data_IF_095834629465
#
_entry.id   IF_095834629465
#
_cell.length_a   1.000
_cell.length_b   1.000
_cell.length_c   1.000
_cell.angle_alpha   90.00
_cell.angle_beta   90.00
_cell.angle_gamma   90.00
#
_symmetry.space_group_name_H-M   'P 1'
#
loop_
_entity.id
_entity.type
_entity.pdbx_description
1 polymer ?
#
# COMPACT_ATOMS: atom_id res chain seq x y z
N UNK A 1 24.57 45.40 -14.57
CA UNK A 1 24.84 44.00 -14.73
C UNK A 1 24.58 43.09 -15.51
N UNK A 2 24.60 43.35 -16.34
CA UNK A 2 23.64 42.09 -17.13
C UNK A 2 23.82 41.06 -16.65
N UNK A 3 22.72 39.67 -16.22
CA UNK A 3 23.11 38.55 -15.24
C UNK A 3 22.22 37.94 -16.68
N UNK A 4 22.96 37.55 -17.88
CA UNK A 4 22.95 36.37 -18.81
C UNK A 4 22.23 35.01 -18.13
N UNK A 5 21.29 35.11 -19.25
CA UNK A 5 20.31 33.80 -18.78
C UNK A 5 20.86 33.02 -19.95
N UNK A 6 21.47 31.57 -19.06
CA UNK A 6 22.14 30.65 -19.70
C UNK A 6 20.66 30.26 -21.08
N UNK A 7 21.91 29.73 -22.19
CA UNK A 7 20.63 29.67 -23.69
C UNK A 7 20.41 28.26 -23.43
N UNK A 8 18.96 28.81 -24.13
CA UNK A 8 18.00 27.38 -24.18
C UNK A 8 19.18 25.76 -24.20
N UNK A 9 20.02 26.21 -24.97
CA UNK A 9 20.90 24.45 -25.16
C UNK A 9 21.10 24.28 -24.08
N UNK A 10 21.34 24.83 -22.98
CA UNK A 10 22.04 24.36 -21.61
C UNK A 10 21.21 23.55 -20.76
N UNK A 11 20.28 23.59 -21.02
CA UNK A 11 18.89 23.28 -19.89
C UNK A 11 18.40 22.11 -20.76
N UNK A 12 18.78 22.07 -21.79
CA UNK A 12 18.07 20.72 -22.88
C UNK A 12 19.30 20.16 -22.97
N UNK A 13 20.62 20.41 -22.97
CA UNK A 13 21.89 19.29 -22.03
C UNK A 13 22.04 18.76 -20.89
N UNK A 14 21.04 19.67 -19.99
CA UNK A 14 21.46 19.20 -18.79
C UNK A 14 20.16 18.19 -18.31
N UNK A 15 19.15 18.45 -19.09
CA UNK A 15 18.22 16.84 -19.09
C UNK A 15 18.55 16.04 -19.79
N UNK A 16 19.26 15.94 -20.85
CA UNK A 16 19.65 14.62 -21.33
C UNK A 16 20.56 14.39 -20.75
N UNK A 17 21.67 14.84 -20.40
CA UNK A 17 22.75 14.42 -19.53
C UNK A 17 22.10 13.60 -18.18
N UNK A 18 21.07 14.36 -17.15
CA UNK A 18 19.93 13.42 -16.50
C UNK A 18 19.46 12.32 -16.94
N UNK A 19 19.08 12.43 -17.79
CA UNK A 19 18.49 11.45 -18.52
C UNK A 19 19.34 10.55 -18.71
N UNK A 20 20.52 10.65 -19.53
CA UNK A 20 21.34 9.52 -19.25
C UNK A 20 22.11 9.12 -18.43
N UNK A 21 22.26 10.15 -16.78
CA UNK A 21 22.30 9.66 -16.09
C UNK A 21 22.04 8.52 -15.13
N UNK A 22 20.45 9.44 -15.31
CA UNK A 22 19.67 7.83 -14.71
C UNK A 22 19.36 6.62 -15.50
N UNK A 23 19.54 6.68 -16.57
CA UNK A 23 19.64 4.86 -17.58
C UNK A 23 20.78 4.55 -17.31
N UNK A 24 21.53 5.34 -17.13
CA UNK A 24 23.23 4.21 -16.98
C UNK A 24 22.87 4.34 -15.15
N UNK A 25 22.64 5.12 -14.00
CA UNK A 25 22.77 4.48 -12.60
C UNK A 25 21.44 3.34 -12.46
N UNK A 26 20.62 3.32 -13.35
CA UNK A 26 18.87 2.03 -13.48
C UNK A 26 20.20 0.77 -13.78
N UNK A 27 20.73 1.08 -14.85
CA UNK A 27 21.11 0.04 -15.65
C UNK A 27 22.47 -0.45 -14.62
N UNK A 28 23.40 -0.23 -13.55
CA UNK A 28 24.10 -0.24 -12.77
C UNK A 28 23.42 -1.47 -11.30
N UNK A 29 22.43 -1.08 -11.00
CA UNK A 29 21.85 -1.97 -9.71
C UNK A 29 21.29 -3.12 -10.71
N UNK A 30 22.07 -3.65 -11.53
CA UNK A 30 21.65 -5.23 -12.03
C UNK A 30 21.81 -6.32 -11.10
N UNK A 31 20.60 -6.70 -10.43
CA UNK A 31 20.51 -7.78 -9.87
C UNK A 31 20.39 -8.71 -10.60
N UNK A 32 20.81 -10.16 -9.91
CA UNK A 32 20.92 -11.22 -10.91
C UNK A 32 20.24 -11.80 -11.69
N UNK A 33 20.42 -12.26 -13.39
CA UNK A 33 19.58 -13.10 -14.04
C UNK A 33 18.66 -13.72 -13.72
N UNK A 34 17.63 -12.73 -13.57
CA UNK A 34 16.08 -13.11 -13.69
C UNK A 34 15.47 -13.03 -14.59
N UNK A 35 14.60 -14.42 -14.64
CA UNK A 35 13.82 -14.40 -16.02
C UNK A 35 12.65 -14.12 -16.52
N UNK A 36 12.23 -13.25 -17.23
CA UNK A 36 10.76 -12.92 -18.01
C UNK A 36 9.95 -12.97 -18.98
N UNK A 37 9.24 -12.12 -19.05
CA UNK A 37 8.74 -12.32 -20.68
C UNK A 37 9.69 -11.83 -21.57
N UNK A 38 9.25 -11.85 -22.97
CA UNK A 38 10.14 -11.14 -24.02
C UNK A 38 9.59 -9.68 -24.00
N UNK A 39 10.40 -8.97 -24.49
CA UNK A 39 10.61 -7.44 -24.16
C UNK A 39 9.22 -7.04 -24.84
N UNK A 40 8.78 -5.77 -23.90
CA UNK A 40 7.87 -4.91 -23.92
C UNK A 40 7.72 -4.94 -24.74
N UNK A 41 6.11 -4.40 -25.42
CA UNK A 41 5.74 -4.00 -26.88
C UNK A 41 5.58 -2.55 -26.54
N UNK A 42 5.58 -1.84 -25.24
CA UNK A 42 6.34 -0.52 -25.49
C UNK A 42 7.14 0.07 -24.53
N UNK A 43 8.06 0.49 -24.97
CA UNK A 43 9.03 1.15 -24.59
C UNK A 43 9.01 1.87 -22.92
N UNK A 44 7.72 2.69 -23.25
CA UNK A 44 7.35 3.77 -22.00
C UNK A 44 6.52 3.41 -21.15
N UNK A 45 5.71 2.17 -21.50
CA UNK A 45 5.40 1.42 -20.13
C UNK A 45 5.58 0.36 -20.23
N UNK A 46 6.48 -0.30 -20.63
CA UNK A 46 6.18 -1.86 -20.33
C UNK A 46 5.70 -3.03 -20.34
N UNK A 47 5.06 -4.01 -19.75
CA UNK A 47 4.38 -5.30 -19.81
C UNK A 47 3.51 -4.44 -19.61
N UNK A 48 2.96 -3.24 -18.38
CA UNK A 48 1.39 -2.50 -18.20
C UNK A 48 0.72 -2.68 -19.10
N UNK A 49 1.39 -2.11 -20.45
CA UNK A 49 0.07 -2.11 -21.55
C UNK A 49 -0.47 -2.96 -21.79
N UNK A 50 0.31 -4.58 -22.16
CA UNK A 50 -0.07 -5.92 -22.31
C UNK A 50 -1.16 -6.44 -21.42
N UNK A 51 -0.78 -5.87 -19.89
CA UNK A 51 -1.88 -6.42 -18.99
C UNK A 51 -3.04 -5.66 -19.16
N UNK A 52 -3.06 -4.09 -18.90
CA UNK A 52 -4.13 -3.13 -19.45
C UNK A 52 -5.18 -3.61 -21.04
N UNK A 53 -3.93 -4.22 -21.40
CA UNK A 53 -4.58 -4.16 -22.47
C UNK A 53 -5.13 -6.22 -23.06
N UNK A 54 -5.67 -7.07 -21.68
CA UNK A 54 -6.18 -7.86 -22.00
C UNK A 54 -7.76 -7.73 -22.15
N UNK A 55 -8.20 -8.58 -22.44
CA UNK A 55 -9.54 -8.64 -23.26
C UNK A 55 -10.14 -9.35 -21.58
N UNK A 56 -9.11 -10.30 -21.02
CA UNK A 56 -9.49 -11.02 -19.38
C UNK A 56 -8.48 -10.93 -18.97
N UNK A 57 -8.28 -9.62 -17.67
CA UNK A 57 -7.45 -9.43 -16.87
C UNK A 57 -6.79 -10.77 -16.18
N UNK A 58 -5.44 -11.11 -16.37
CA UNK A 58 -4.84 -12.25 -15.32
C UNK A 58 -4.16 -13.78 -16.23
N UNK A 59 -4.91 -13.20 -17.44
CA UNK A 59 -4.36 -14.26 -18.35
C UNK A 59 -2.46 -14.11 -18.53
N UNK A 60 -2.11 -13.31 -18.90
CA UNK A 60 -1.12 -13.51 -19.09
C UNK A 60 -0.31 -13.29 -17.61
N UNK A 61 -0.24 -13.00 -16.84
CA UNK A 61 0.31 -13.28 -15.57
C UNK A 61 0.39 -14.34 -15.36
N UNK A 62 -1.15 -15.11 -15.45
CA UNK A 62 -0.93 -16.50 -15.52
C UNK A 62 0.08 -17.47 -16.41
N UNK A 63 0.00 -17.37 -17.62
CA UNK A 63 0.78 -17.74 -18.37
C UNK A 63 2.58 -17.62 -18.40
N UNK A 64 2.59 -16.27 -18.00
CA UNK A 64 4.10 -16.19 -17.35
C UNK A 64 4.44 -16.46 -16.12
N UNK A 65 3.80 -16.67 -15.16
CA UNK A 65 4.07 -17.64 -13.90
C UNK A 65 4.60 -19.04 -14.30
N UNK A 66 2.99 -19.38 -14.75
CA UNK A 66 3.66 -21.22 -15.67
C UNK A 66 4.98 -21.45 -16.54
N UNK A 67 5.07 -20.40 -17.45
CA UNK A 67 6.58 -20.06 -18.29
C UNK A 67 7.57 -19.87 -17.21
N UNK A 68 8.06 -19.08 -16.54
CA UNK A 68 8.95 -18.18 -16.33
C UNK A 68 9.12 -18.35 -14.23
N UNK A 69 8.05 -18.63 -13.86
CA UNK A 69 8.03 -19.09 -12.28
C UNK A 69 7.54 -18.15 -11.74
N UNK A 70 7.30 -18.19 -10.37
CA UNK A 70 6.80 -17.31 -9.43
C UNK A 70 7.80 -16.13 -8.90
N UNK A 71 9.16 -16.19 -9.68
CA UNK A 71 10.11 -14.94 -9.38
C UNK A 71 10.22 -14.41 -11.44
N UNK A 72 9.42 -13.66 -11.48
CA UNK A 72 9.50 -12.69 -12.75
C UNK A 72 10.15 -11.43 -12.99
N UNK A 73 11.46 -11.18 -13.80
CA UNK A 73 11.52 -9.51 -13.90
C UNK A 73 10.59 -8.79 -14.99
N UNK A 74 9.90 -7.79 -14.53
CA UNK A 74 8.72 -7.19 -15.57
C UNK A 74 9.79 -6.02 -15.28
N UNK A 75 9.31 -5.46 -17.06
CA UNK A 75 9.61 -3.78 -17.29
C UNK A 75 8.55 -3.19 -16.67
N UNK A 76 8.29 -1.86 -16.15
CA UNK A 76 7.69 -0.99 -15.66
C UNK A 76 7.67 0.13 -16.71
N UNK A 77 7.42 1.72 -16.39
CA UNK A 77 7.67 2.79 -16.62
C UNK A 77 8.91 3.31 -17.02
N UNK A 78 9.37 3.60 -18.43
CA UNK A 78 10.74 4.21 -18.42
C UNK A 78 11.43 3.10 -18.33
N UNK A 79 11.01 1.58 -18.76
CA UNK A 79 11.92 0.33 -18.85
C UNK A 79 12.57 0.26 -17.64
N UNK A 80 12.09 0.71 -16.15
CA UNK A 80 12.37 0.17 -15.01
C UNK A 80 11.67 -1.33 -15.04
N UNK A 81 13.14 -1.95 -14.12
CA UNK A 81 13.01 -3.68 -14.04
C UNK A 81 12.14 -3.56 -12.51
N UNK A 82 11.15 -3.90 -12.43
CA UNK A 82 10.54 -4.70 -10.98
C UNK A 82 11.17 -5.90 -10.79
N UNK A 83 11.42 -6.63 -9.73
CA UNK A 83 11.39 -8.01 -9.02
C UNK A 83 10.16 -8.48 -8.24
N UNK A 84 9.30 -9.08 -8.11
CA UNK A 84 8.45 -10.02 -7.17
C UNK A 84 9.27 -10.65 -6.68
N UNK A 85 10.59 -10.51 -5.75
CA UNK A 85 11.22 -11.22 -4.87
C UNK A 85 11.23 -11.60 -3.57
N UNK A 86 10.76 -10.22 -2.86
CA UNK A 86 10.95 -10.08 -1.09
C UNK A 86 10.16 -10.96 -0.49
N UNK A 87 9.16 -10.81 -1.04
CA UNK A 87 7.62 -12.03 -0.45
C UNK A 87 7.65 -12.90 -0.91
N UNK A 88 8.53 -13.60 -1.92
CA UNK A 88 8.26 -14.99 -2.17
C UNK A 88 9.55 -15.89 -1.53
N UNK A 89 10.88 -14.72 -1.81
CA UNK A 89 11.88 -15.34 -0.94
C UNK A 89 11.68 -15.45 0.74
N UNK A 90 11.15 -14.69 1.38
CA UNK A 90 10.29 -14.90 2.57
C UNK A 90 9.92 -15.83 2.65
N UNK A 91 8.53 -15.98 2.22
CA UNK A 91 7.62 -17.13 2.71
C UNK A 91 8.14 -18.71 2.27
N UNK A 92 9.28 -18.21 1.27
CA UNK A 92 9.67 -20.11 0.93
C UNK A 92 10.38 -20.22 2.17
N UNK A 93 11.37 -19.13 3.14
CA UNK A 93 12.06 -19.56 3.89
C UNK A 93 11.01 -20.09 5.26
N UNK A 94 10.31 -19.34 5.10
CA UNK A 94 9.26 -19.74 6.43
C UNK A 94 8.33 -21.09 6.02
N UNK A 95 8.36 -21.49 4.89
CA UNK A 95 7.69 -23.06 4.37
C UNK A 95 8.33 -24.07 5.00
N UNK A 96 9.80 -23.80 5.28
CA UNK A 96 10.77 -24.81 5.45
C UNK A 96 11.29 -25.16 6.98
N UNK A 97 10.68 -23.65 7.39
CA UNK A 97 10.71 -23.66 9.36
C UNK A 97 9.93 -24.41 9.74
N UNK A 98 10.32 -25.25 11.10
CA UNK A 98 8.76 -25.99 11.70
C UNK A 98 8.37 -25.25 12.53
N UNK A 99 9.54 -24.34 13.08
CA UNK A 99 9.03 -23.08 14.55
C UNK A 99 8.15 -22.31 13.93
N UNK A 100 8.31 -21.93 12.36
CA UNK A 100 6.91 -20.73 11.90
C UNK A 100 5.68 -21.65 11.72
N UNK A 101 5.32 -23.27 11.90
CA UNK A 101 4.45 -23.46 11.56
C UNK A 101 3.38 -23.26 12.90
N UNK A 102 4.09 -23.28 14.25
CA UNK A 102 3.89 -22.94 15.52
C UNK A 102 3.12 -21.73 15.81
N UNK A 103 3.56 -20.19 15.02
CA UNK A 103 3.02 -19.16 14.85
C UNK A 103 1.42 -18.73 14.85
N UNK A 104 1.01 -18.13 15.10
CA UNK A 104 -1.12 -18.09 14.80
C UNK A 104 -0.81 -16.35 13.94
N UNK A 105 -0.15 -15.92 13.66
CA UNK A 105 -0.01 -15.62 12.49
C UNK A 105 -0.42 -16.20 11.07
N UNK A 106 -0.65 -14.54 10.20
CA UNK A 106 -1.01 -15.42 8.37
C UNK A 106 0.48 -16.03 7.73
N UNK A 107 1.67 -15.76 8.61
CA UNK A 107 2.22 -16.68 7.54
C UNK A 107 2.55 -18.12 8.09
N UNK A 108 2.72 -17.97 9.89
CA UNK A 108 2.49 -19.57 10.22
C UNK A 108 1.42 -19.98 10.49
N UNK A 109 0.14 -19.32 9.74
CA UNK A 109 -1.39 -20.32 8.96
C UNK A 109 -0.96 -20.56 7.77
N UNK A 110 -0.25 -19.90 6.84
CA UNK A 110 -0.47 -20.67 5.60
C UNK A 110 0.88 -21.72 5.22
N UNK A 111 2.10 -21.65 5.80
CA UNK A 111 2.95 -22.55 6.47
C UNK A 111 2.08 -23.73 6.95
N UNK A 112 1.22 -23.79 7.56
CA UNK A 112 0.52 -24.77 8.61
C UNK A 112 0.00 -25.20 7.39
N UNK A 113 -1.00 -24.94 6.53
CA UNK A 113 -1.57 -25.26 5.59
C UNK A 113 -0.77 -25.99 4.44
N UNK A 114 -0.04 -25.41 3.78
CA UNK A 114 0.72 -25.90 3.04
C UNK A 114 1.37 -27.29 3.58
N UNK A 115 1.71 -27.46 4.91
CA UNK A 115 2.02 -28.97 5.20
C UNK A 115 0.70 -30.10 5.69
N UNK A 116 -0.06 -29.67 5.68
CA UNK A 116 -1.82 -30.16 6.05
C UNK A 116 -2.02 -31.44 5.64
N UNK A 117 -2.32 -32.65 6.28
CA UNK A 117 -2.47 -34.06 5.84
C UNK A 117 -3.64 -34.01 4.84
N UNK A 118 -5.05 -33.28 5.26
CA UNK A 118 -5.63 -33.35 4.55
C UNK A 118 -5.61 -32.58 3.54
N UNK A 119 -6.08 -33.33 1.89
CA UNK A 119 -5.77 -33.12 0.90
C UNK A 119 -7.18 -31.48 0.77
N UNK A 120 -8.36 -31.31 1.40
CA UNK A 120 -8.93 -30.57 1.14
C UNK A 120 -8.63 -29.26 2.10
N UNK A 121 -7.75 -29.30 3.24
CA UNK A 121 -7.04 -27.92 3.99
C UNK A 121 -5.67 -27.69 3.05
N UNK A 122 -5.06 -28.42 2.38
CA UNK A 122 -3.52 -28.46 1.96
C UNK A 122 -3.59 -27.35 0.27
N UNK A 123 -3.10 -26.61 0.73
CA UNK A 123 -2.76 -25.57 0.03
C UNK A 123 -0.60 -26.16 -0.95
N UNK A 124 -1.02 -25.86 -2.36
CA UNK A 124 0.45 -25.99 -2.97
C UNK A 124 1.28 -25.14 -2.79
N UNK A 125 2.66 -25.07 -3.04
CA UNK A 125 3.58 -23.96 -2.98
C UNK A 125 2.94 -22.93 -3.56
N UNK A 126 3.06 -22.80 -5.19
CA UNK A 126 2.68 -21.45 -5.87
C UNK A 126 1.10 -20.80 -5.27
N UNK A 127 0.12 -21.86 -4.94
CA UNK A 127 -1.16 -21.23 -4.26
C UNK A 127 -0.56 -19.82 -2.84
N UNK A 128 -0.31 -20.73 -1.78
CA UNK A 128 0.74 -20.64 -0.95
C UNK A 128 1.28 -18.92 -1.15
N UNK A 129 2.06 -18.77 -1.96
CA UNK A 129 2.86 -17.63 -2.34
C UNK A 129 1.98 -16.77 -3.62
N UNK A 130 0.95 -16.79 -3.85
CA UNK A 130 0.20 -16.39 -4.66
C UNK A 130 -0.77 -15.63 -3.36
N UNK A 131 -1.34 -16.29 -2.39
CA UNK A 131 -2.26 -15.22 -1.38
C UNK A 131 -1.40 -14.25 -0.92
N UNK A 132 0.08 -15.08 -0.41
CA UNK A 132 1.08 -13.98 0.21
C UNK A 132 1.57 -12.93 -0.59
N UNK A 133 1.58 -12.71 -2.17
CA UNK A 133 1.41 -11.65 -2.98
C UNK A 133 -0.06 -10.59 -2.70
N UNK A 134 -0.59 -11.45 -2.80
CA UNK A 134 -2.23 -10.78 -2.91
C UNK A 134 -2.06 -10.08 -1.14
N UNK A 135 -2.07 -10.52 -0.37
CA UNK A 135 -2.06 -9.89 1.20
C UNK A 135 -1.24 -8.57 1.14
N UNK A 136 0.37 -8.86 0.60
CA UNK A 136 1.05 -7.85 0.40
C UNK A 136 0.62 -6.63 -0.38
N UNK A 137 0.61 -7.09 -1.30
CA UNK A 137 -0.21 -5.92 -2.63
C UNK A 137 -1.40 -4.62 -2.09
N UNK A 138 -2.65 -5.83 -2.10
CA UNK A 138 -3.65 -4.97 -1.90
C UNK A 138 -3.52 -4.63 -0.92
N UNK A 139 -2.41 -4.65 0.78
CA UNK A 139 -2.66 -4.30 2.20
C UNK A 139 -1.92 -2.48 1.69
N UNK A 140 -0.91 -3.14 1.13
CA UNK A 140 0.49 -2.05 1.06
C UNK A 140 -0.35 -0.97 0.55
N UNK A 141 -0.48 -0.58 -0.51
CA UNK A 141 -0.92 0.40 -1.36
C UNK A 141 -2.21 1.10 -1.29
N UNK A 142 -3.34 0.29 -0.35
CA UNK A 142 -4.26 0.49 -0.62
C UNK A 142 -4.42 1.25 0.74
N UNK A 143 -4.01 0.78 2.22
CA UNK A 143 -3.81 1.47 3.14
C UNK A 143 -2.61 2.86 3.05
N UNK A 144 -1.98 2.66 2.70
CA UNK A 144 -0.78 3.65 2.68
C UNK A 144 -1.51 4.81 1.71
N UNK A 145 -2.18 4.56 0.97
CA UNK A 145 -3.02 5.83 0.04
C UNK A 145 -3.68 6.28 0.56
N UNK A 146 -5.14 5.40 1.38
CA UNK A 146 -6.09 6.20 2.01
C UNK A 146 -5.26 6.90 3.49
N UNK A 147 -3.95 6.81 3.92
CA UNK A 147 -3.62 7.24 4.97
C UNK A 147 -3.56 8.60 4.79
N UNK A 148 -2.61 8.68 3.34
CA UNK A 148 -1.84 9.75 2.97
C UNK A 148 -3.08 10.75 2.88
N UNK A 149 -3.94 10.26 1.66
CA UNK A 149 -5.03 11.23 1.85
C UNK A 149 -5.87 11.95 2.58
N UNK A 150 -6.30 10.50 3.86
CA UNK A 150 -6.84 11.13 5.20
C UNK A 150 -5.24 12.12 5.80
N UNK A 151 -4.97 12.04 6.22
CA UNK A 151 -3.41 13.02 6.61
C UNK A 151 -3.62 14.44 5.67
N UNK A 152 -3.83 14.77 4.53
CA UNK A 152 -3.87 16.04 3.98
C UNK A 152 -5.23 16.99 4.32
N UNK A 153 -6.53 15.20 4.29
CA UNK A 153 -7.55 16.14 4.10
C UNK A 153 -7.50 16.97 6.07
N UNK A 154 -7.25 16.08 7.24
CA UNK A 154 -6.85 16.57 8.29
C UNK A 154 -6.09 18.27 7.88
N UNK A 155 -5.26 17.75 7.40
CA UNK A 155 -4.19 19.13 7.38
C UNK A 155 -5.14 20.63 6.92
N UNK A 156 -6.32 20.60 5.91
CA UNK A 156 -6.83 21.54 5.23
C UNK A 156 -7.84 21.53 5.95
N UNK A 157 -8.29 21.39 7.39
CA UNK A 157 -9.72 21.25 7.76
C UNK A 157 -9.04 21.24 9.31
N UNK A 158 -8.95 22.57 10.22
CA UNK A 158 -7.73 22.23 11.45
C UNK A 158 -8.56 21.93 12.57
N UNK A 159 -10.04 22.37 12.16
CA UNK A 159 -10.98 22.00 13.38
C UNK A 159 -11.13 20.16 13.48
N UNK A 160 -11.43 19.90 12.37
CA UNK A 160 -11.05 18.16 12.54
C UNK A 160 -10.39 17.61 13.33
N UNK A 161 -9.30 17.84 12.81
CA UNK A 161 -7.69 17.77 13.85
C UNK A 161 -8.30 18.12 14.99
N UNK A 162 -8.03 19.29 15.53
CA UNK A 162 -8.72 19.88 17.31
C UNK A 162 -9.86 19.02 17.50
N UNK A 163 -10.50 18.82 16.64
CA UNK A 163 -11.93 17.20 17.35
C UNK A 163 -11.04 16.04 17.52
N UNK A 164 -10.30 15.62 17.06
CA UNK A 164 -9.75 13.97 16.75
C UNK A 164 -8.82 14.47 17.67
N UNK A 165 -8.08 15.27 18.24
CA UNK A 165 -7.59 15.14 19.20
C UNK A 165 -8.30 15.15 20.82
N UNK A 166 -9.44 15.66 20.70
CA UNK A 166 -10.30 15.85 21.78
C UNK A 166 -10.96 14.63 22.15
N UNK A 167 -11.44 14.11 21.05
CA UNK A 167 -11.96 12.27 21.19
C UNK A 167 -10.93 11.34 21.36
N UNK A 168 -9.74 11.44 21.03
CA UNK A 168 -8.66 10.33 21.32
C UNK A 168 -8.32 10.39 22.64
N UNK A 169 -8.37 12.10 23.58
CA UNK A 169 -7.93 11.82 25.31
C UNK A 169 -9.24 11.69 25.59
N UNK A 170 -10.79 11.91 25.06
CA UNK A 170 -11.37 11.08 25.96
C UNK A 170 -11.83 9.96 26.20
N UNK A 171 -11.90 9.36 27.43
CA UNK A 171 -12.70 8.62 27.95
C UNK A 171 -13.91 8.63 27.00
N UNK A 172 -14.77 7.42 26.31
CA UNK A 172 -15.76 7.54 25.68
C UNK A 172 -16.67 6.71 26.17
N UNK A 173 -17.36 6.89 27.83
CA UNK A 173 -18.03 6.30 28.29
C UNK A 173 -19.26 5.86 27.80
N UNK A 174 -20.19 6.59 26.90
CA UNK A 174 -21.21 6.38 25.75
C UNK A 174 -20.76 5.40 25.18
N UNK A 175 -19.12 4.82 24.25
CA UNK A 175 -19.30 3.89 23.32
C UNK A 175 -18.85 2.75 24.53
N UNK A 176 -18.03 2.96 25.39
CA UNK A 176 -17.33 1.69 25.74
C UNK A 176 -17.54 1.43 27.96
N UNK A 177 -18.97 2.02 28.06
CA UNK A 177 -19.14 2.06 29.35
C UNK A 177 -18.95 2.80 30.28
N UNK A 178 -19.17 2.77 31.55
CA UNK A 178 -18.75 3.31 32.84
C UNK A 178 -17.07 3.25 33.35
N UNK A 179 -16.75 1.82 33.12
CA UNK A 179 -15.59 1.25 33.29
C UNK A 179 -14.77 1.73 32.22
N UNK A 180 -14.78 2.19 30.83
CA UNK A 180 -13.89 2.59 29.85
C UNK A 180 -13.01 3.19 29.89
N UNK A 181 -12.29 3.87 31.32
CA UNK A 181 -10.92 4.24 31.80
C UNK A 181 -10.34 3.03 32.13
N UNK A 182 -10.74 1.70 32.05
CA UNK A 182 -10.29 0.57 33.17
C UNK A 182 -9.47 0.04 32.19
N UNK A 183 -8.82 -0.69 31.86
CA UNK A 183 -8.05 -1.78 31.01
C UNK A 183 -8.75 -2.86 31.36
N UNK A 184 -9.94 -3.25 30.72
CA UNK A 184 -10.83 -4.66 30.73
C UNK A 184 -10.75 -5.48 29.69
N UNK A 185 -9.89 -6.49 29.32
CA UNK A 185 -9.36 -7.13 28.24
C UNK A 185 -11.36 -8.04 28.19
N UNK A 186 -11.83 -8.60 29.34
CA UNK A 186 -13.15 -9.04 28.70
C UNK A 186 -13.90 -8.25 28.53
N UNK A 187 -13.56 -7.29 28.43
CA UNK A 187 -15.09 -6.37 27.55
C UNK A 187 -15.41 -6.70 26.39
N UNK A 188 -14.56 -7.79 25.33
CA UNK A 188 -14.89 -8.10 24.42
C UNK A 188 -15.35 -9.68 24.23
N UNK A 189 -15.52 -10.28 25.59
CA UNK A 189 -16.05 -11.61 25.92
C UNK A 189 -17.40 -12.02 26.52
N UNK A 190 -17.90 -10.73 27.23
CA UNK A 190 -18.72 -10.43 28.16
C UNK A 190 -20.09 -10.25 27.29
N UNK A 191 -19.77 -9.85 26.29
CA UNK A 191 -21.21 -9.69 24.90
C UNK A 191 -21.94 -8.47 25.47
N UNK A 192 -21.71 -7.45 26.35
CA UNK A 192 -22.00 -5.69 26.37
C UNK A 192 -22.14 -5.12 24.62
N UNK A 193 -23.19 -4.54 24.86
CA UNK A 193 -23.63 -3.38 23.90
C UNK A 193 -22.55 -2.79 23.47
N UNK A 194 -21.75 -2.50 22.64
CA UNK A 194 -20.89 -1.46 22.03
C UNK A 194 -21.72 -0.66 21.60
N UNK A 195 -22.20 0.52 22.05
CA UNK A 195 -22.97 1.68 21.20
C UNK A 195 -21.83 2.95 20.01
N UNK A 196 -21.29 1.58 19.29
CA UNK A 196 -20.38 2.28 18.49
C UNK A 196 -20.94 1.80 17.05
N UNK A 197 -20.65 3.09 16.16
CA UNK A 197 -21.65 2.73 14.49
C UNK A 197 -20.51 2.43 13.97
N UNK A 198 -19.66 1.77 14.48
CA UNK A 198 -18.05 1.49 13.86
C UNK A 198 -18.80 -0.33 13.55
N UNK A 199 -19.93 -0.57 12.31
CA UNK A 199 -20.03 -1.15 11.81
C UNK A 199 -19.54 -1.34 10.22
N UNK A 200 -19.86 -2.10 9.22
CA UNK A 200 -19.17 -2.34 8.03
C UNK A 200 -19.44 -1.28 7.42
N UNK A 201 -18.70 -0.17 7.30
CA UNK A 201 -18.82 0.81 6.54
C UNK A 201 -19.43 1.37 5.88
N UNK A 202 -20.93 1.92 6.66
CA UNK A 202 -21.48 3.10 6.40
C UNK A 202 -22.17 2.70 4.86
N UNK A 203 -22.55 1.36 4.43
CA UNK A 203 -23.20 1.47 3.06
C UNK A 203 -22.48 1.55 1.97
N UNK A 204 -21.24 2.78 1.99
CA UNK A 204 -20.51 3.27 0.46
C UNK A 204 -19.70 2.41 -0.07
N UNK A 205 -19.94 1.03 0.51
CA UNK A 205 -18.91 0.37 -0.74
C UNK A 205 -17.63 0.38 -0.71
N UNK A 206 -17.19 1.00 -0.28
CA UNK A 206 -15.71 1.72 0.12
C UNK A 206 -14.60 0.08 0.33
N UNK A 207 -15.38 -1.06 0.71
CA UNK A 207 -14.76 -2.37 0.54
C UNK A 207 -15.37 -3.30 0.39
N UNK A 208 -16.02 -3.21 -0.90
CA UNK A 208 -16.98 -3.98 -1.99
C UNK A 208 -18.30 -4.50 -0.61
N UNK A 209 -18.83 -5.43 -1.34
CA UNK A 209 -20.19 -6.19 -0.21
C UNK A 209 -20.20 -7.46 -0.93
N UNK A 210 -20.47 -8.23 -0.11
CA UNK A 210 -20.87 -9.94 0.17
C UNK A 210 -19.66 -10.81 -0.14
N UNK A 211 -19.58 -12.08 -0.86
CA UNK A 211 -19.21 -13.04 -0.59
C UNK A 211 -18.02 -12.59 -1.56
N UNK A 212 -17.41 -11.57 -1.85
CA UNK A 212 -16.29 -10.81 -2.61
C UNK A 212 -15.87 -9.42 -1.92
N UNK A 213 -16.66 -9.51 -0.57
CA UNK A 213 -15.95 -8.07 0.09
C UNK A 213 -14.19 -8.02 0.06
N UNK A 214 -13.86 -6.88 0.51
CA UNK A 214 -12.45 -6.91 0.92
C UNK A 214 -12.06 -7.69 2.05
N UNK A 215 -11.51 -8.49 1.79
CA UNK A 215 -10.92 -9.87 3.00
C UNK A 215 -10.54 -8.67 4.28
N UNK A 216 -9.39 -8.15 4.07
CA UNK A 216 -8.80 -7.27 4.92
C UNK A 216 -9.52 -6.09 5.62
N UNK A 217 -10.33 -5.65 5.14
CA UNK A 217 -11.27 -4.44 5.70
C UNK A 217 -11.05 -3.80 7.12
N UNK A 218 -11.21 -5.09 8.08
CA UNK A 218 -10.79 -5.03 9.70
C UNK A 218 -9.82 -4.08 10.00
N UNK A 219 -8.47 -4.92 9.33
CA UNK A 219 -7.35 -4.33 9.20
C UNK A 219 -7.06 -3.46 8.99
N UNK A 220 -7.51 -2.98 7.62
CA UNK A 220 -7.00 -1.88 7.30
C UNK A 220 -7.64 -0.40 7.74
N UNK A 221 -9.48 -0.85 8.75
CA UNK A 221 -9.12 0.53 9.34
C UNK A 221 -8.84 0.23 10.57
N UNK A 222 -8.47 -0.80 11.32
CA UNK A 222 -7.71 -0.60 12.59
C UNK A 222 -6.54 0.19 12.09
N UNK A 223 -5.48 -0.70 11.22
CA UNK A 223 -4.06 0.29 11.09
C UNK A 223 -4.72 1.61 10.32
N UNK A 224 -5.58 2.41 10.01
CA UNK A 224 -5.80 3.85 9.73
C UNK A 224 -5.92 4.46 10.53
N UNK A 225 -6.97 3.76 11.71
CA UNK A 225 -7.56 4.57 12.98
C UNK A 225 -6.26 4.29 13.95
N UNK A 226 -5.19 3.20 14.11
CA UNK A 226 -4.60 3.93 15.20
C UNK A 226 -3.22 4.67 14.76
N UNK A 227 -2.89 4.36 13.09
CA UNK A 227 -1.81 5.41 12.83
C UNK A 227 -2.23 6.95 12.84
N UNK A 228 -3.47 7.15 12.28
CA UNK A 228 -4.00 8.56 12.25
C UNK A 228 -4.09 8.42 13.96
N UNK A 229 -4.39 8.23 14.97
CA UNK A 229 -4.69 8.24 16.44
C UNK A 229 -3.44 9.01 17.04
N UNK A 230 -2.17 8.07 16.45
CA UNK A 230 -0.85 7.93 16.95
C UNK A 230 -0.11 9.33 16.35
N UNK A 231 -0.49 9.59 15.05
CA UNK A 231 0.34 10.53 14.35
C UNK A 231 -0.62 11.88 14.95
N UNK A 232 -2.17 12.25 15.14
CA UNK A 232 -2.99 13.31 15.81
C UNK A 232 -2.21 13.73 17.23
N UNK A 233 -2.26 12.84 17.73
CA UNK A 233 -1.43 12.78 19.15
C UNK A 233 -0.46 13.33 19.42
N UNK A 234 0.49 13.26 18.78
CA UNK A 234 1.58 13.53 19.56
C UNK A 234 2.43 14.64 17.87
N UNK A 235 1.71 14.78 17.11
CA UNK A 235 1.94 16.23 15.65
C UNK A 235 0.60 16.58 15.78
N UNK A 236 1.22 18.17 15.44
CA UNK A 236 0.31 19.20 14.82
C UNK A 236 0.56 19.11 13.31
N UNK A 237 -0.17 18.31 12.16
CA UNK A 237 -0.10 18.10 11.26
C UNK A 237 -0.42 19.83 10.12
N UNK A 238 0.91 20.16 9.56
CA UNK A 238 0.50 21.32 8.89
C UNK A 238 0.69 21.52 7.33
N UNK A 239 -0.55 21.95 6.80
CA UNK A 239 -0.64 22.01 5.10
C UNK A 239 1.16 22.94 4.64
N UNK A 240 0.86 22.72 3.30
CA UNK A 240 2.27 23.52 3.22
C UNK A 240 1.77 24.18 1.79
N UNK A 241 1.68 25.19 2.17
CA UNK A 241 0.56 26.73 1.23
C UNK A 241 0.76 26.25 -0.42
N UNK A 242 2.17 25.78 -0.91
CA UNK A 242 2.55 25.95 -1.74
C UNK A 242 2.22 24.61 -2.85
N UNK A 243 1.80 23.19 -1.99
CA UNK A 243 1.22 22.16 -2.40
C UNK A 243 -0.46 21.82 -2.45
N UNK A 244 -0.96 22.57 -3.34
CA UNK A 244 -2.00 22.51 -3.99
C UNK A 244 -2.30 20.54 -4.08
N UNK A 245 -2.80 20.18 -3.74
CA UNK A 245 -3.22 18.54 -4.16
C UNK A 245 -4.21 18.11 -5.11
N UNK A 246 -4.10 17.62 -5.72
CA UNK A 246 -5.37 16.80 -6.47
C UNK A 246 -5.17 15.31 -6.66
N UNK A 247 -6.36 15.06 -6.84
CA UNK A 247 -6.69 13.72 -6.25
C UNK A 247 -6.69 12.81 -8.06
N UNK A 248 -5.78 12.29 -8.30
CA UNK A 248 -5.22 11.47 -9.48
C UNK A 248 -6.88 10.52 -9.15
N UNK A 249 -7.10 10.43 -10.80
CA UNK A 249 -8.64 9.71 -10.89
C UNK A 249 -8.32 8.29 -11.38
N UNK A 250 -7.92 7.20 -10.45
CA UNK A 250 -7.17 5.96 -10.36
C UNK A 250 -7.98 4.96 -10.37
N UNK A 251 -8.90 4.28 -11.22
CA UNK A 251 -10.27 3.32 -11.35
C UNK A 251 -10.33 2.52 -9.71
N UNK A 252 -9.14 2.18 -8.88
CA UNK A 252 -9.14 1.75 -8.23
C UNK A 252 -9.15 2.49 -6.22
N UNK A 253 -8.22 3.41 -6.67
CA UNK A 253 -7.59 4.02 -6.01
C UNK A 253 -7.59 5.70 -5.50
N UNK A 254 -8.00 6.54 -4.54
CA UNK A 254 -7.53 7.81 -4.58
C UNK A 254 -6.30 7.78 -4.03
N UNK A 255 -5.42 8.66 -5.82
CA UNK A 255 -3.98 8.75 -5.80
C UNK A 255 -3.56 9.92 -5.49
N UNK A 256 -3.38 10.89 -4.27
CA UNK A 256 -3.21 12.10 -4.15
C UNK A 256 -1.96 12.21 -4.62
N UNK A 257 -1.94 13.93 -5.56
CA UNK A 257 -0.57 14.36 -6.47
C UNK A 257 -0.77 15.97 -6.39
N UNK A 258 0.58 16.42 -5.85
CA UNK A 258 1.10 18.04 -5.96
C UNK A 258 0.38 18.21 -8.01
N UNK A 259 -0.56 18.98 -7.37
CA UNK A 259 -1.04 19.93 -8.61
C UNK A 259 0.60 20.40 -9.56
N UNK A 260 0.25 20.21 -11.13
CA UNK A 260 1.87 20.58 -11.58
C UNK A 260 2.61 19.67 -11.60
N UNK A 261 2.88 18.29 -10.51
CA UNK A 261 3.84 17.47 -10.58
C UNK A 261 3.33 16.43 -10.36
N UNK A 262 2.38 15.83 -11.26
CA UNK A 262 1.88 14.40 -11.21
C UNK A 262 2.88 13.56 -12.09
N UNK A 263 3.42 13.68 -12.88
CA UNK A 263 4.62 12.86 -13.32
C UNK A 263 5.85 12.61 -11.91
N UNK A 264 5.95 13.30 -11.09
CA UNK A 264 6.76 12.89 -10.13
C UNK A 264 5.84 11.83 -9.40
N UNK A 265 4.76 11.62 -9.63
CA UNK A 265 3.52 10.11 -8.96
C UNK A 265 3.11 10.99 -7.69
N UNK A 266 2.26 9.95 -6.84
CA UNK A 266 1.82 10.03 -6.33
C UNK A 266 2.29 10.21 -4.44
N UNK A 267 2.18 11.67 -4.56
CA UNK A 267 3.29 12.40 -3.03
C UNK A 267 2.01 13.21 -2.33
N UNK A 268 2.25 13.16 -1.03
CA UNK A 268 1.51 14.27 0.20
C UNK A 268 2.56 14.74 0.60
N UNK A 269 2.64 16.18 0.84
CA UNK A 269 3.85 16.90 1.18
C UNK A 269 3.18 17.75 2.85
N UNK A 270 3.72 17.39 3.55
CA UNK A 270 3.43 17.52 5.03
C UNK A 270 4.09 18.21 5.87
N UNK A 271 4.18 18.80 6.57
CA UNK A 271 5.17 19.64 7.78
C UNK A 271 4.27 18.58 9.11
N UNK A 272 5.27 18.11 9.66
CA UNK A 272 4.81 17.40 11.19
C UNK A 272 6.00 18.64 12.00
N UNK A 273 4.81 18.97 13.12
CA UNK A 273 5.59 19.53 14.41
C UNK A 273 5.06 18.46 15.62
N UNK A 274 6.18 18.23 16.59
CA UNK A 274 6.06 17.21 17.59
C UNK A 274 5.24 18.56 18.64
N UNK A 275 4.42 17.43 19.40
CA UNK A 275 3.41 17.92 20.38
C UNK A 275 4.46 18.22 21.45
N UNK A 276 4.40 18.55 22.73
CA UNK A 276 4.66 18.45 24.12
C UNK A 276 3.52 17.94 24.94
#
# INVERSE_FOLDING_TARGET
MSTTLASGPTLSALLVAYLIHSVLLGNARKSQRLRGPPKPVSWLLGHEMQLLQQATPGVLERQWTEEYGTVTRIASFAGRRLGHQAAAEAMQVALNDPKEREQKDVVGLLASSFHASDRDERLQKEEVLAQMNTFLLAGQETTASSLAVLMYKITTHPEDQQRLRAEIQAVLPSVWGDDAAEWNPNRFLDGRPINSNIGLFGNVMRFSAGVRGCLGWKFAIMELQVATALLVKNFELIAIPTSKMKLLNNQFLLMPAVEGKEDEGPQVRLRFKVID
#
